data_IF_341652741172
#
_entry.id   IF_341652741172
#
_cell.length_a   1.000
_cell.length_b   1.000
_cell.length_c   1.000
_cell.angle_alpha   90.00
_cell.angle_beta   90.00
_cell.angle_gamma   90.00
#
_symmetry.space_group_name_H-M   'P 1'
#
loop_
_entity.id
_entity.type
_entity.pdbx_description
1 polymer ?
#
# COMPACT_ATOMS: atom_id res chain seq x y z
N UNK A 1 -7.50 51.94 -0.35
CA UNK A 1 -7.20 50.82 -1.28
C UNK A 1 -6.19 49.89 -0.34
N UNK A 2 -6.37 48.40 -0.60
CA UNK A 2 -5.81 47.62 0.13
C UNK A 2 -6.11 45.80 -0.96
N UNK A 3 -5.47 45.52 -1.62
CA UNK A 3 -5.32 45.16 -3.03
C UNK A 3 -5.62 43.81 -2.41
N UNK A 4 -6.50 43.28 -2.08
CA UNK A 4 -7.03 41.53 -1.75
C UNK A 4 -7.32 41.05 -3.40
N UNK A 5 -5.97 40.64 -3.68
CA UNK A 5 -5.20 40.09 -4.68
C UNK A 5 -5.54 38.31 -4.07
N UNK A 6 -6.83 37.62 -3.71
CA UNK A 6 -6.53 36.40 -2.62
C UNK A 6 -6.10 35.71 -4.86
N UNK A 7 -5.55 34.76 -4.46
CA UNK A 7 -4.51 34.20 -5.58
C UNK A 7 -5.66 32.97 -6.10
N UNK A 8 -6.83 33.16 -6.84
CA UNK A 8 -7.07 32.23 -7.61
C UNK A 8 -7.00 31.12 -8.57
N UNK A 9 -5.68 31.28 -8.48
CA UNK A 9 -5.35 30.34 -9.75
C UNK A 9 -4.76 28.93 -8.81
N UNK A 10 -4.62 28.74 -7.30
CA UNK A 10 -4.18 27.48 -6.96
C UNK A 10 -5.45 26.47 -6.96
N UNK A 11 -6.74 26.92 -7.35
CA UNK A 11 -7.78 26.20 -7.21
C UNK A 11 -8.38 25.69 -8.72
N UNK A 12 -7.60 26.49 -9.72
CA UNK A 12 -8.01 26.25 -11.06
C UNK A 12 -7.34 24.59 -11.37
N UNK A 13 -6.14 24.65 -10.95
CA UNK A 13 -5.25 23.43 -11.31
C UNK A 13 -5.07 22.01 -10.37
N UNK A 14 -6.16 22.06 -9.37
CA UNK A 14 -6.64 21.02 -8.70
C UNK A 14 -6.71 19.75 -9.59
N UNK A 15 -5.63 18.98 -9.69
CA UNK A 15 -6.41 17.42 -10.30
C UNK A 15 -7.32 17.36 -9.90
N UNK A 16 -8.53 16.76 -10.33
CA UNK A 16 -9.77 15.65 -9.92
C UNK A 16 -9.32 14.44 -9.72
N UNK A 17 -9.74 14.34 -8.56
CA UNK A 17 -8.73 12.91 -7.83
C UNK A 17 -9.84 11.62 -8.84
N UNK A 18 -8.75 10.91 -9.89
CA UNK A 18 -9.47 9.67 -10.70
C UNK A 18 -9.94 8.83 -9.56
N UNK A 19 -10.73 7.69 -9.85
CA UNK A 19 -11.65 6.53 -9.42
C UNK A 19 -10.76 5.70 -8.71
N UNK A 20 -9.39 5.29 -9.07
CA UNK A 20 -8.51 4.72 -8.72
C UNK A 20 -7.93 5.68 -7.23
N UNK A 21 -7.70 6.64 -7.09
CA UNK A 21 -7.14 7.43 -6.65
C UNK A 21 -8.50 7.77 -5.38
N UNK A 22 -9.57 7.59 -5.60
CA UNK A 22 -10.74 7.64 -4.47
C UNK A 22 -10.86 6.87 -3.90
N UNK A 23 -10.56 5.35 -4.89
CA UNK A 23 -10.42 3.75 -4.02
C UNK A 23 -9.46 3.57 -2.49
N UNK A 24 -7.96 4.25 -3.57
CA UNK A 24 -7.06 3.79 -2.19
C UNK A 24 -7.52 4.55 -1.05
N UNK A 25 -8.14 5.98 -1.33
CA UNK A 25 -8.31 6.87 -0.12
C UNK A 25 -9.45 6.16 1.04
N UNK A 26 -10.12 5.51 0.56
CA UNK A 26 -11.50 4.40 1.42
C UNK A 26 -10.58 3.44 1.82
N UNK A 27 -10.00 2.81 0.98
CA UNK A 27 -8.83 1.44 1.25
C UNK A 27 -8.12 1.27 2.81
N UNK A 28 -7.50 3.17 2.35
CA UNK A 28 -6.70 3.80 3.64
C UNK A 28 -7.35 3.74 4.86
N UNK A 29 -8.29 4.69 4.53
CA UNK A 29 -9.38 4.70 6.09
C UNK A 29 -9.81 3.15 6.66
N UNK A 30 -9.65 2.11 5.79
CA UNK A 30 -10.42 0.85 6.08
C UNK A 30 -9.62 0.36 6.60
N UNK A 31 -7.92 0.55 6.49
CA UNK A 31 -6.48 -0.26 6.87
C UNK A 31 -6.51 0.77 8.38
N UNK A 32 -6.83 1.61 8.75
CA UNK A 32 -6.50 2.61 9.48
C UNK A 32 -7.38 1.99 10.55
N UNK A 33 -8.84 2.05 10.48
CA UNK A 33 -9.90 1.67 11.51
C UNK A 33 -9.52 -0.02 12.03
N UNK A 34 -9.31 -0.27 11.39
CA UNK A 34 -8.73 -2.58 11.38
C UNK A 34 -7.44 -2.00 12.43
N UNK A 35 -6.15 -0.77 12.21
CA UNK A 35 -5.16 -0.51 13.14
C UNK A 35 -5.96 0.09 14.57
N UNK A 36 -6.92 0.43 14.55
CA UNK A 36 -6.94 1.17 15.52
C UNK A 36 -7.63 0.18 16.54
N UNK A 37 -9.07 -0.85 15.69
CA UNK A 37 -9.35 -2.09 16.34
C UNK A 37 -8.23 -2.92 16.60
N UNK A 38 -7.20 -3.48 15.98
CA UNK A 38 -6.17 -4.49 16.97
C UNK A 38 -5.82 -3.74 17.80
N UNK A 39 -4.70 -2.41 18.07
CA UNK A 39 -4.73 -1.72 19.38
C UNK A 39 -5.73 -2.02 20.35
N UNK A 40 -7.11 -2.04 20.11
CA UNK A 40 -7.63 -1.87 21.20
C UNK A 40 -8.19 -2.92 21.91
N UNK A 41 -7.81 -4.33 20.68
CA UNK A 41 -7.99 -5.49 21.27
C UNK A 41 -6.75 -6.16 22.05
N UNK A 42 -5.56 -5.41 21.67
CA UNK A 42 -4.46 -5.61 21.88
C UNK A 42 -4.52 -5.60 24.10
N UNK A 43 -4.82 -3.92 23.72
CA UNK A 43 -5.15 -3.18 25.08
C UNK A 43 -6.21 -4.18 26.02
N UNK A 44 -7.27 -4.58 25.69
CA UNK A 44 -8.18 -5.42 25.98
C UNK A 44 -7.63 -6.69 26.72
N UNK A 45 -6.97 -7.51 26.00
CA UNK A 45 -6.32 -8.76 26.23
C UNK A 45 -4.82 -8.23 27.44
N UNK A 46 -4.13 -7.60 27.44
CA UNK A 46 -3.74 -7.01 28.21
C UNK A 46 -4.23 -6.78 29.59
N UNK A 47 -5.37 -6.43 29.94
CA UNK A 47 -6.32 -5.44 30.72
C UNK A 47 -6.48 -6.96 31.47
N UNK A 48 -7.53 -7.95 30.32
CA UNK A 48 -8.50 -9.49 30.71
C UNK A 48 -7.01 -10.26 31.72
N UNK A 49 -5.56 -10.66 30.90
CA UNK A 49 -4.93 -11.04 31.41
C UNK A 49 -4.40 -10.80 32.77
N UNK A 50 -4.31 -9.58 33.02
CA UNK A 50 -4.11 -9.07 34.72
C UNK A 50 -4.94 -9.40 35.96
N UNK A 51 -7.01 -9.13 34.77
CA UNK A 51 -8.03 -9.58 35.88
C UNK A 51 -7.65 -11.64 36.37
N UNK A 52 -7.26 -11.91 35.19
CA UNK A 52 -6.76 -13.58 35.22
C UNK A 52 -5.70 -13.89 36.72
N UNK A 53 -4.92 -13.16 36.63
CA UNK A 53 -3.60 -13.00 37.01
C UNK A 53 -4.07 -12.71 39.01
N UNK A 54 -4.92 -11.63 38.90
CA UNK A 54 -5.71 -11.66 40.39
C UNK A 54 -6.83 -12.33 40.65
N UNK A 55 -7.50 -13.00 39.51
CA UNK A 55 -8.93 -14.02 40.17
C UNK A 55 -7.83 -15.63 40.62
N UNK A 56 -6.70 -15.80 39.80
CA UNK A 56 -5.69 -16.74 40.63
C UNK A 56 -4.94 -16.43 41.80
N UNK A 57 -4.95 -15.24 42.18
CA UNK A 57 -4.74 -14.81 43.71
C UNK A 57 -5.54 -15.19 44.66
N UNK A 58 -7.34 -14.39 43.88
CA UNK A 58 -8.04 -15.03 45.09
C UNK A 58 -8.71 -16.03 45.28
N UNK A 59 -8.22 -17.31 44.20
CA UNK A 59 -8.30 -18.90 44.01
C UNK A 59 -7.40 -19.35 45.38
N UNK A 60 -6.25 -18.73 45.21
CA UNK A 60 -4.95 -19.45 46.00
C UNK A 60 -5.48 -19.27 48.01
N UNK A 61 -5.63 -17.72 48.07
CA UNK A 61 -5.61 -17.20 49.47
C UNK A 61 -7.54 -17.14 50.00
N UNK A 62 -8.29 -17.34 49.23
CA UNK A 62 -9.70 -16.90 49.30
C UNK A 62 -10.04 -17.76 50.10
N UNK A 63 -11.76 -17.81 50.62
CA UNK A 63 -12.72 -18.82 51.02
C UNK A 63 -13.22 -19.67 50.16
N UNK A 64 -13.07 -20.92 50.18
CA UNK A 64 -13.55 -22.09 49.52
C UNK A 64 -15.07 -21.26 48.46
N UNK A 65 -15.95 -20.84 49.50
CA UNK A 65 -17.15 -19.76 48.12
C UNK A 65 -16.56 -19.15 47.27
N UNK A 66 -15.54 -18.32 47.80
CA UNK A 66 -14.76 -17.00 46.68
C UNK A 66 -14.04 -17.82 45.95
N UNK A 67 -13.19 -18.76 46.13
CA UNK A 67 -12.49 -19.35 45.50
C UNK A 67 -13.47 -20.38 44.51
N UNK A 68 -14.32 -20.58 44.68
CA UNK A 68 -15.33 -21.38 43.40
C UNK A 68 -16.21 -20.43 42.53
N UNK A 69 -16.27 -19.02 43.66
CA UNK A 69 -17.00 -17.97 42.16
C UNK A 69 -15.72 -17.81 41.31
N UNK A 70 -14.25 -17.51 41.76
CA UNK A 70 -13.19 -16.73 41.29
C UNK A 70 -12.50 -17.69 40.34
N UNK A 71 -13.26 -19.28 40.45
CA UNK A 71 -12.36 -19.97 39.12
C UNK A 71 -13.48 -19.87 37.56
N UNK A 72 -14.79 -20.01 38.31
CA UNK A 72 -15.81 -19.41 36.92
C UNK A 72 -15.75 -18.34 36.18
N UNK A 73 -15.23 -17.49 36.86
CA UNK A 73 -14.91 -15.88 36.31
C UNK A 73 -13.59 -16.41 35.58
N UNK A 74 -12.42 -16.86 35.98
CA UNK A 74 -11.20 -16.91 35.51
C UNK A 74 -11.38 -17.71 34.15
N UNK A 75 -12.53 -18.49 33.87
CA UNK A 75 -12.66 -19.63 33.08
C UNK A 75 -13.20 -18.78 31.74
N UNK A 76 -14.29 -18.31 32.46
CA UNK A 76 -14.95 -17.82 31.23
C UNK A 76 -13.94 -16.24 30.67
N UNK A 77 -13.32 -15.34 31.46
CA UNK A 77 -12.30 -14.69 31.28
C UNK A 77 -11.10 -15.46 30.07
N UNK A 78 -10.68 -16.64 30.51
CA UNK A 78 -9.88 -16.87 30.08
C UNK A 78 -10.01 -17.78 28.90
N UNK A 79 -11.34 -17.67 28.11
CA UNK A 79 -12.04 -18.04 27.22
C UNK A 79 -12.83 -16.67 25.79
N UNK A 80 -12.22 -16.02 26.77
CA UNK A 80 -12.80 -14.51 26.14
C UNK A 80 -11.34 -13.79 25.81
N UNK A 81 -10.41 -14.12 26.05
CA UNK A 81 -9.17 -13.61 25.78
C UNK A 81 -8.78 -14.42 25.00
N UNK A 82 -9.10 -15.78 24.35
CA UNK A 82 -8.80 -16.52 23.17
C UNK A 82 -9.65 -16.08 22.21
N UNK A 83 -10.89 -15.55 22.25
CA UNK A 83 -11.76 -15.02 20.93
C UNK A 83 -10.92 -14.07 21.19
N UNK A 84 -10.59 -13.11 21.67
CA UNK A 84 -9.88 -11.70 21.65
C UNK A 84 -8.56 -11.67 20.65
N UNK A 85 -7.92 -12.70 20.76
CA UNK A 85 -6.85 -12.82 20.31
C UNK A 85 -6.72 -13.58 18.89
N UNK A 86 -7.91 -14.67 18.47
CA UNK A 86 -7.98 -14.81 17.23
C UNK A 86 -8.64 -14.33 16.35
N UNK A 87 -9.45 -12.47 16.78
CA UNK A 87 -10.20 -11.65 16.80
C UNK A 87 -9.33 -10.88 16.08
N UNK A 88 -8.24 -10.74 16.98
CA UNK A 88 -6.99 -10.05 16.66
C UNK A 88 -6.36 -10.29 15.49
N UNK A 89 -6.12 -12.01 15.60
CA UNK A 89 -5.62 -12.51 14.14
C UNK A 89 -5.54 -12.25 12.65
N UNK A 90 -7.48 -12.22 12.80
CA UNK A 90 -8.38 -12.33 12.02
C UNK A 90 -8.19 -10.84 11.25
N UNK A 91 -8.31 -9.97 12.31
CA UNK A 91 -8.07 -8.29 11.59
C UNK A 91 -6.66 -7.95 11.16
N UNK A 92 -5.19 -8.82 11.86
CA UNK A 92 -3.97 -8.61 11.19
C UNK A 92 -4.28 -9.20 9.84
N UNK A 93 -4.86 -10.43 9.79
CA UNK A 93 -4.80 -11.18 8.15
C UNK A 93 -5.52 -9.54 7.32
N UNK A 94 -6.46 -9.83 7.75
CA UNK A 94 -6.94 -8.32 6.86
C UNK A 94 -6.71 -7.31 6.26
N UNK A 95 -6.15 -6.94 7.34
CA UNK A 95 -4.98 -5.26 7.17
C UNK A 95 -3.81 -5.44 6.81
N UNK A 96 -3.38 -6.90 6.22
CA UNK A 96 -2.45 -7.19 5.82
C UNK A 96 -2.74 -7.00 4.29
N UNK A 97 -4.00 -8.10 3.40
CA UNK A 97 -4.63 -7.97 2.70
C UNK A 97 -4.57 -6.32 2.13
N UNK A 98 -5.09 -5.60 3.12
CA UNK A 98 -5.86 -4.54 2.21
C UNK A 98 -4.41 -3.45 2.21
N UNK A 99 -3.23 -3.86 2.87
CA UNK A 99 -1.95 -3.12 2.69
C UNK A 99 -2.01 -3.05 1.12
N UNK A 100 -1.78 -4.38 0.43
CA UNK A 100 -1.09 -5.20 -0.67
C UNK A 100 -2.18 -4.83 -1.15
N UNK A 101 -3.49 -4.78 -1.38
CA UNK A 101 -4.69 -3.55 -2.24
C UNK A 101 -4.07 -2.72 -2.55
N UNK A 102 -3.90 -2.16 -1.40
CA UNK A 102 -3.41 0.02 -1.82
C UNK A 102 -2.12 0.04 -2.47
N UNK A 103 -0.83 -0.88 -2.10
CA UNK A 103 0.06 -1.02 -2.51
C UNK A 103 -0.22 -1.00 -4.24
N UNK A 104 -0.85 -2.37 -4.93
CA UNK A 104 -1.21 -2.64 -5.68
C UNK A 104 -1.48 -1.24 -6.81
N UNK A 105 -2.89 -0.86 -6.14
CA UNK A 105 -3.38 -0.08 -7.07
C UNK A 105 -2.59 1.93 -7.14
N UNK A 106 -1.71 1.71 -5.87
CA UNK A 106 -1.00 3.15 -6.09
C UNK A 106 0.27 2.66 -7.12
N UNK A 107 0.31 0.95 -7.46
CA UNK A 107 1.45 0.87 -8.31
C UNK A 107 0.56 1.03 -9.87
N UNK A 108 -0.49 0.83 -10.14
CA UNK A 108 -1.43 0.91 -10.97
C UNK A 108 -1.78 2.55 -11.82
N UNK A 109 -1.95 3.48 -10.71
CA UNK A 109 -1.67 5.01 -10.73
C UNK A 109 -0.63 5.38 -10.74
N UNK A 110 0.23 5.03 -10.38
CA UNK A 110 1.67 5.19 -11.35
C UNK A 110 1.82 4.79 -12.83
N UNK A 111 1.84 3.69 -12.91
CA UNK A 111 1.67 2.96 -14.42
C UNK A 111 0.91 4.11 -15.41
N UNK A 112 -0.21 4.56 -14.98
CA UNK A 112 -1.14 5.23 -15.61
C UNK A 112 -0.81 6.41 -16.01
N UNK A 113 0.02 7.06 -15.03
CA UNK A 113 0.36 8.59 -14.89
C UNK A 113 1.24 8.20 -15.90
N UNK A 114 2.55 7.38 -16.11
CA UNK A 114 3.45 7.03 -17.03
C UNK A 114 3.07 6.73 -18.42
N UNK A 115 3.44 7.76 -19.53
CA UNK A 115 3.42 7.67 -20.20
C UNK A 115 3.90 6.34 -21.21
N UNK A 116 3.30 5.47 -22.05
CA UNK A 116 3.85 4.44 -22.67
C UNK A 116 5.40 4.28 -22.80
N UNK A 117 6.13 5.63 -23.58
CA UNK A 117 7.53 5.99 -23.29
C UNK A 117 8.23 5.95 -22.35
N UNK A 118 7.82 6.30 -21.07
CA UNK A 118 8.25 6.24 -19.94
C UNK A 118 8.27 5.07 -19.11
N UNK A 119 7.62 4.14 -19.52
CA UNK A 119 7.52 2.57 -19.10
C UNK A 119 8.23 1.98 -20.02
N UNK A 120 8.61 1.74 -21.11
CA UNK A 120 9.26 1.49 -21.99
C UNK A 120 10.85 1.77 -21.94
N UNK A 121 11.16 2.74 -21.21
CA UNK A 121 12.66 3.25 -21.11
C UNK A 121 13.05 2.68 -19.44
N UNK A 122 11.95 2.51 -18.71
CA UNK A 122 12.12 1.99 -17.45
C UNK A 122 12.51 0.47 -17.69
N UNK A 123 11.80 -0.18 -18.27
CA UNK A 123 11.84 -1.51 -18.73
C UNK A 123 13.38 -2.02 -19.78
N UNK A 124 13.74 -1.05 -20.27
CA UNK A 124 14.84 -1.04 -20.91
C UNK A 124 16.28 -0.80 -20.04
N UNK A 125 16.11 -0.47 -19.40
CA UNK A 125 16.97 -0.05 -18.31
C UNK A 125 16.92 -0.84 -16.96
N UNK A 126 15.90 -1.82 -17.06
CA UNK A 126 16.02 -2.40 -15.36
C UNK A 126 16.33 -4.10 -16.10
N UNK A 127 16.34 -3.96 -17.42
CA UNK A 127 17.08 -5.41 -17.90
C UNK A 127 18.44 -5.38 -18.33
N UNK A 128 18.97 -6.68 -18.08
CA UNK A 128 20.82 -6.52 -18.11
C UNK A 128 21.09 -6.43 -19.96
N UNK A 129 20.37 -5.57 -20.75
CA UNK A 129 20.56 -5.22 -21.83
C UNK A 129 21.94 -4.51 -21.66
N UNK A 130 22.57 -5.08 -22.98
CA UNK A 130 24.42 -3.79 -23.27
C UNK A 130 24.03 -2.99 -23.52
N UNK A 131 24.91 -1.24 -22.97
CA UNK A 131 24.67 -0.17 -23.30
C UNK A 131 24.62 -0.12 -24.66
N UNK A 132 25.61 -0.62 -25.44
CA UNK A 132 25.20 -0.66 -27.05
C UNK A 132 23.49 -1.13 -27.39
N UNK A 133 23.45 -2.12 -27.20
CA UNK A 133 21.58 -2.42 -27.21
C UNK A 133 20.94 -1.09 -26.63
N UNK A 134 21.22 -0.75 -25.11
CA UNK A 134 19.99 0.47 -24.82
C UNK A 134 19.83 1.68 -26.28
N UNK A 135 20.84 1.65 -26.87
CA UNK A 135 21.45 2.90 -27.65
C UNK A 135 20.53 2.82 -29.04
N UNK A 136 19.80 1.24 -29.57
CA UNK A 136 19.00 1.34 -30.47
C UNK A 136 17.70 2.33 -30.48
N UNK A 137 17.06 1.72 -29.93
CA UNK A 137 15.46 2.69 -29.99
C UNK A 137 16.03 3.95 -30.17
N UNK A 138 16.98 5.03 -29.51
CA UNK A 138 17.51 6.27 -29.85
C UNK A 138 17.89 6.22 -31.18
N UNK A 139 18.79 5.57 -32.24
CA UNK A 139 19.20 5.33 -33.04
C UNK A 139 17.90 5.26 -34.04
N UNK A 140 17.12 5.08 -34.15
CA UNK A 140 15.61 4.44 -34.80
C UNK A 140 15.04 5.58 -34.28
N UNK A 141 15.05 6.89 -33.14
CA UNK A 141 14.03 7.32 -33.36
C UNK A 141 14.64 9.00 -34.22
N UNK A 142 16.20 8.76 -34.40
CA UNK A 142 17.06 9.75 -35.36
C UNK A 142 16.50 9.71 -36.89
N UNK A 143 15.89 8.14 -37.22
CA UNK A 143 15.29 7.64 -38.49
C UNK A 143 14.14 8.05 -38.82
N UNK A 144 12.77 7.74 -37.56
CA UNK A 144 11.78 7.45 -37.54
C UNK A 144 10.99 6.01 -37.78
N UNK A 145 12.10 5.07 -38.00
CA UNK A 145 12.18 3.93 -38.14
C UNK A 145 11.46 2.99 -36.70
N UNK A 146 11.12 1.47 -36.99
CA UNK A 146 11.01 0.56 -35.75
C UNK A 146 11.82 -0.54 -36.07
N UNK A 147 12.90 -0.60 -37.20
CA UNK A 147 13.19 -1.89 -37.85
C UNK A 147 14.71 -1.61 -38.34
N UNK A 148 15.91 -2.07 -38.03
CA UNK A 148 17.22 -2.11 -38.86
C UNK A 148 16.95 -2.20 -40.10
N UNK A 149 15.98 -2.55 -40.67
CA UNK A 149 16.66 -2.63 -42.27
C UNK A 149 16.06 -1.02 -42.60
N UNK A 150 14.64 -0.92 -42.26
CA UNK A 150 14.73 0.86 -42.55
C UNK A 150 15.66 1.46 -42.21
N UNK A 151 16.20 1.73 -40.73
CA UNK A 151 17.47 2.33 -40.41
C UNK A 151 18.46 2.94 -41.48
N UNK A 152 18.93 1.35 -42.12
CA UNK A 152 20.02 1.43 -42.56
C UNK A 152 19.67 2.46 -44.30
N UNK A 153 18.69 1.68 -44.48
CA UNK A 153 17.83 2.83 -46.20
C UNK A 153 18.10 4.28 -45.72
N UNK A 154 17.59 5.02 -44.59
CA UNK A 154 17.34 6.28 -44.18
C UNK A 154 18.91 6.68 -44.02
N UNK A 155 19.74 5.83 -43.44
CA UNK A 155 21.26 6.43 -43.04
C UNK A 155 21.65 6.21 -44.35
N UNK A 156 21.57 5.29 -45.32
CA UNK A 156 22.33 5.39 -46.66
C UNK A 156 21.94 6.12 -47.43
N UNK A 157 20.01 6.65 -47.82
CA UNK A 157 19.81 7.46 -48.39
C UNK A 157 20.84 9.14 -47.77
N UNK A 158 20.74 9.27 -46.65
CA UNK A 158 21.19 10.98 -46.16
C UNK A 158 22.41 11.04 -46.83
N UNK A 159 23.33 9.63 -46.87
CA UNK A 159 24.64 9.74 -47.54
C UNK A 159 24.74 9.85 -49.12
N UNK A 160 23.68 9.02 -49.31
CA UNK A 160 23.91 9.14 -51.46
C UNK A 160 23.26 10.50 -51.63
N UNK A 161 22.52 11.22 -50.62
CA UNK A 161 21.83 12.67 -51.35
C UNK A 161 22.84 13.61 -51.20
N UNK A 162 23.87 13.26 -50.66
CA UNK A 162 25.09 14.52 -50.80
C UNK A 162 26.20 14.87 -51.57
N UNK A 163 26.13 13.56 -53.11
CA UNK A 163 26.97 13.80 -54.02
C UNK A 163 26.10 14.23 -55.33
#
# INVERSE_FOLDING_TARGET
MTDTNQNTNDLANAKIPTEKENEVANLQSTYDSIAKSISSLDTRIKNDEKKIDKLASVIADGSDEEAAKARIDRNALKQTVEENKTTKKNKATENTNLLKRINRLHEEILKEGKGQHAINIEAITKTKISEVERGFPYLFQFTGTDNFVDFFQVVKSRFTSSQ
#
